data_IF_431235908219
#
_entry.id   IF_431235908219
#
_cell.length_a   1.000
_cell.length_b   1.000
_cell.length_c   1.000
_cell.angle_alpha   90.00
_cell.angle_beta   90.00
_cell.angle_gamma   90.00
#
_symmetry.space_group_name_H-M   'P 1'
#
loop_
_entity.id
_entity.type
_entity.pdbx_description
1 polymer ?
#
# COMPACT_ATOMS: atom_id res chain seq x y z
N UNK A 1 -14.25 -21.56 -38.53
CA UNK A 1 -13.04 -21.48 -39.28
C UNK A 1 -12.12 -20.98 -38.15
N UNK A 2 -10.97 -21.90 -37.66
CA UNK A 2 -10.16 -21.63 -36.50
C UNK A 2 -9.23 -20.73 -37.27
N UNK A 3 -8.55 -19.78 -36.29
CA UNK A 3 -7.39 -19.08 -36.56
C UNK A 3 -6.40 -19.37 -35.14
N UNK A 4 -5.72 -20.63 -36.20
CA UNK A 4 -4.59 -20.72 -34.67
C UNK A 4 -4.19 -19.81 -34.04
N UNK A 5 -4.32 -19.90 -32.66
CA UNK A 5 -3.79 -19.17 -31.64
C UNK A 5 -2.20 -19.93 -31.47
N UNK A 6 -1.77 -18.58 -31.56
CA UNK A 6 0.12 -19.33 -31.59
C UNK A 6 -0.07 -19.89 -29.71
N UNK A 7 0.09 -21.11 -29.41
CA UNK A 7 0.48 -22.00 -28.06
C UNK A 7 1.14 -20.54 -27.65
N UNK A 8 0.53 -20.37 -26.34
CA UNK A 8 0.92 -19.22 -25.44
C UNK A 8 1.81 -20.41 -24.42
N UNK A 9 2.54 -21.07 -24.08
CA UNK A 9 2.90 -22.18 -23.36
C UNK A 9 3.34 -21.69 -22.07
N UNK A 10 3.67 -20.49 -21.51
CA UNK A 10 3.81 -20.59 -20.32
C UNK A 10 2.44 -20.72 -19.42
N UNK A 11 3.46 -21.69 -18.65
CA UNK A 11 1.84 -22.55 -17.86
C UNK A 11 1.21 -21.59 -16.68
N UNK A 12 1.74 -20.41 -16.17
CA UNK A 12 1.50 -19.55 -15.45
C UNK A 12 0.18 -18.64 -16.30
N UNK A 13 0.37 -18.22 -16.77
CA UNK A 13 -0.73 -17.95 -17.90
C UNK A 13 -2.18 -18.50 -17.99
N UNK A 14 -3.32 -18.41 -17.41
CA UNK A 14 -4.89 -18.58 -17.13
C UNK A 14 -5.69 -18.04 -18.06
N UNK A 15 -5.77 -16.67 -18.33
CA UNK A 15 -6.07 -15.87 -18.80
C UNK A 15 -6.60 -16.03 -20.06
N UNK A 16 -7.41 -16.59 -20.60
CA UNK A 16 -7.52 -16.16 -22.87
C UNK A 16 -7.35 -17.07 -23.15
N UNK A 17 -6.93 -18.43 -22.67
CA UNK A 17 -6.36 -19.31 -23.17
C UNK A 17 -7.05 -20.46 -22.83
N UNK A 18 -7.45 -21.06 -24.52
CA UNK A 18 -8.62 -22.02 -23.96
C UNK A 18 -8.23 -23.49 -23.38
N UNK A 19 -9.03 -23.72 -22.44
CA UNK A 19 -8.93 -24.80 -21.78
C UNK A 19 -7.94 -25.04 -20.27
N UNK A 20 -8.07 -23.18 -20.17
CA UNK A 20 -7.47 -22.40 -19.10
C UNK A 20 -8.56 -21.58 -18.20
N UNK A 21 -8.49 -22.20 -16.64
CA UNK A 21 -9.69 -21.03 -16.15
C UNK A 21 -8.93 -20.20 -15.34
N UNK A 22 -9.21 -18.76 -15.44
CA UNK A 22 -8.55 -17.85 -14.25
C UNK A 22 -8.52 -18.71 -12.90
N UNK A 23 -9.42 -19.33 -12.46
CA UNK A 23 -9.75 -19.97 -11.37
C UNK A 23 -8.70 -20.68 -11.21
N UNK A 24 -7.76 -21.00 -11.37
CA UNK A 24 -6.93 -22.25 -11.21
C UNK A 24 -5.78 -21.41 -10.90
N UNK A 25 -5.54 -20.45 -11.78
CA UNK A 25 -4.69 -19.39 -10.63
C UNK A 25 -4.46 -18.61 -9.68
N UNK A 26 -5.99 -18.44 -9.33
CA UNK A 26 -6.80 -18.50 -7.99
C UNK A 26 -6.67 -19.32 -6.97
N UNK A 27 -6.72 -21.17 -7.09
CA UNK A 27 -6.29 -21.75 -6.20
C UNK A 27 -5.47 -21.98 -5.98
N UNK A 28 -4.15 -21.73 -7.06
CA UNK A 28 -2.76 -22.05 -6.98
C UNK A 28 -1.95 -20.65 -6.26
N UNK A 29 -2.95 -19.64 -6.66
CA UNK A 29 -2.58 -18.41 -5.62
C UNK A 29 -2.77 -18.73 -4.07
N UNK A 30 -3.89 -18.82 -3.31
CA UNK A 30 -4.71 -19.57 -2.48
C UNK A 30 -3.61 -20.66 -1.42
N UNK A 31 -3.12 -21.51 -2.44
CA UNK A 31 -2.36 -22.51 -1.81
C UNK A 31 -0.89 -22.15 -1.22
N UNK A 32 -0.19 -20.80 -2.22
CA UNK A 32 0.74 -20.38 -2.09
C UNK A 32 0.97 -19.69 -1.08
N UNK A 33 0.15 -18.81 -0.76
CA UNK A 33 0.11 -17.89 0.28
C UNK A 33 -1.23 -18.52 1.81
N UNK A 34 -1.31 -19.99 1.65
CA UNK A 34 -1.55 -20.14 2.42
C UNK A 34 0.04 -20.99 3.03
N UNK A 35 0.80 -21.61 2.15
CA UNK A 35 1.93 -21.88 2.49
C UNK A 35 2.85 -20.62 3.30
N UNK A 36 3.14 -19.85 2.79
CA UNK A 36 3.58 -18.19 3.36
C UNK A 36 3.20 -18.16 4.55
N UNK A 37 1.73 -17.59 5.41
CA UNK A 37 1.23 -17.90 6.44
C UNK A 37 1.77 -19.19 7.37
N UNK A 38 2.21 -20.24 6.73
CA UNK A 38 2.12 -21.14 7.94
C UNK A 38 3.84 -21.42 7.93
N UNK A 39 4.57 -20.72 6.79
CA UNK A 39 6.37 -20.83 6.89
C UNK A 39 6.72 -19.18 7.11
N UNK A 40 6.52 -18.67 8.67
CA UNK A 40 7.08 -18.01 9.50
C UNK A 40 8.06 -18.23 10.26
N UNK A 41 8.83 -19.46 10.12
CA UNK A 41 9.93 -19.47 10.73
C UNK A 41 10.63 -20.48 10.30
N UNK A 42 12.27 -20.32 10.01
CA UNK A 42 13.14 -21.72 9.18
C UNK A 42 14.39 -20.29 8.56
N UNK A 43 15.06 -21.32 8.40
CA UNK A 43 16.37 -20.22 7.86
C UNK A 43 16.28 -20.23 6.74
N UNK A 44 15.27 -19.84 6.06
CA UNK A 44 15.03 -19.45 4.58
C UNK A 44 13.07 -18.40 4.58
N UNK A 45 13.66 -17.15 4.38
CA UNK A 45 12.46 -16.50 4.59
C UNK A 45 11.57 -16.40 3.01
N UNK A 46 10.25 -16.54 2.70
CA UNK A 46 9.52 -16.98 1.17
C UNK A 46 8.85 -15.00 1.37
N UNK A 47 8.33 -14.13 0.05
CA UNK A 47 7.78 -13.54 -0.26
C UNK A 47 6.93 -13.24 -1.20
N UNK A 48 5.72 -12.95 -1.10
CA UNK A 48 4.66 -12.61 -2.61
C UNK A 48 4.93 -10.84 -2.66
N UNK A 49 5.06 -10.63 -3.86
CA UNK A 49 4.80 -9.24 -4.16
C UNK A 49 3.51 -9.28 -5.60
N UNK A 50 2.50 -8.40 -5.23
CA UNK A 50 1.67 -7.64 -6.00
C UNK A 50 1.87 -6.58 -6.64
N UNK A 51 1.96 -6.89 -7.78
CA UNK A 51 2.49 -5.90 -8.93
C UNK A 51 0.41 -5.06 -9.75
N UNK A 52 0.39 -3.80 -9.18
CA UNK A 52 -1.02 -3.40 -9.69
C UNK A 52 -0.65 -2.76 -10.95
N UNK A 53 -0.90 -3.39 -12.16
CA UNK A 53 -0.56 -2.04 -13.34
C UNK A 53 -2.17 -1.56 -14.14
N UNK A 54 -1.39 0.02 -13.19
CA UNK A 54 -2.77 0.64 -13.37
C UNK A 54 -3.05 1.33 -14.78
N UNK A 55 -4.20 1.56 -15.08
CA UNK A 55 -4.91 1.84 -16.66
C UNK A 55 -3.65 1.25 -17.59
N UNK A 56 -4.06 -0.42 -17.49
CA UNK A 56 -2.86 -1.48 -18.34
C UNK A 56 -3.27 -1.10 -19.99
N UNK A 57 -4.54 -1.12 -20.28
CA UNK A 57 -4.36 -0.35 -21.78
C UNK A 57 -4.34 0.53 -22.19
N UNK A 58 -4.26 1.54 -21.34
CA UNK A 58 -3.91 3.07 -21.71
C UNK A 58 -2.06 3.47 -21.80
N UNK A 59 -0.97 2.35 -21.14
CA UNK A 59 0.14 2.72 -21.03
C UNK A 59 1.30 2.09 -21.83
N UNK A 60 0.51 0.91 -22.57
CA UNK A 60 1.35 -0.09 -23.35
C UNK A 60 1.75 0.67 -24.80
N UNK A 61 3.42 0.74 -24.68
CA UNK A 61 4.02 1.56 -25.82
C UNK A 61 4.07 1.22 -26.80
N UNK A 62 3.51 1.72 -28.10
CA UNK A 62 3.30 1.07 -28.97
C UNK A 62 4.88 0.27 -29.80
N UNK A 63 5.69 0.88 -29.88
CA UNK A 63 7.10 0.67 -29.89
C UNK A 63 7.64 -0.73 -29.41
N UNK A 64 7.13 -0.76 -28.43
CA UNK A 64 6.88 -2.35 -27.66
C UNK A 64 6.74 -3.28 -27.70
N UNK A 65 4.90 -2.92 -28.34
CA UNK A 65 4.21 -4.17 -28.79
C UNK A 65 4.71 -4.77 -30.20
N UNK A 66 5.48 -3.66 -30.89
CA UNK A 66 5.68 -3.75 -32.11
C UNK A 66 6.91 -4.85 -32.39
N UNK A 67 7.99 -4.41 -31.24
CA UNK A 67 8.68 -5.02 -31.50
C UNK A 67 8.39 -6.54 -30.57
N UNK A 68 7.81 -6.80 -29.99
CA UNK A 68 7.16 -7.88 -28.78
C UNK A 68 6.68 -8.77 -29.93
N UNK A 69 5.46 -8.64 -30.82
CA UNK A 69 4.95 -9.42 -32.04
C UNK A 69 5.88 -9.92 -32.89
N UNK A 70 7.16 -8.90 -33.51
CA UNK A 70 8.23 -9.58 -34.17
C UNK A 70 8.74 -10.81 -33.71
N UNK A 71 9.59 -10.55 -32.14
CA UNK A 71 10.16 -11.26 -31.56
C UNK A 71 9.38 -13.21 -31.43
N UNK A 72 7.72 -12.45 -31.24
CA UNK A 72 7.37 -13.78 -31.18
C UNK A 72 7.35 -14.30 -32.85
N UNK A 73 7.64 -13.77 -33.34
CA UNK A 73 8.09 -14.57 -34.92
C UNK A 73 6.65 -14.34 -36.01
N UNK A 74 5.78 -12.60 -35.57
CA UNK A 74 4.51 -12.99 -36.48
C UNK A 74 5.48 -12.42 -37.85
N UNK A 75 5.01 -12.20 -38.68
CA UNK A 75 5.61 -12.02 -40.17
C UNK A 75 5.19 -10.00 -40.59
N UNK A 76 6.36 -9.22 -40.54
CA UNK A 76 6.44 -8.35 -41.11
C UNK A 76 5.55 -7.63 -41.38
N UNK A 77 4.14 -7.97 -42.26
CA UNK A 77 3.51 -7.86 -43.00
C UNK A 77 2.16 -7.94 -42.05
N UNK A 78 1.86 -8.61 -41.31
CA UNK A 78 1.27 -8.75 -40.37
C UNK A 78 1.15 -7.43 -39.20
N UNK A 79 2.48 -7.58 -38.72
CA UNK A 79 2.79 -6.71 -38.09
C UNK A 79 2.54 -5.22 -38.13
N UNK A 80 2.67 -5.10 -39.37
CA UNK A 80 2.30 -3.40 -40.06
C UNK A 80 0.62 -3.28 -39.86
N UNK A 81 -0.03 -4.03 -40.69
CA UNK A 81 -1.67 -4.63 -40.00
C UNK A 81 -1.92 -3.68 -38.71
N UNK A 82 -1.34 -4.92 -37.76
CA UNK A 82 -2.10 -4.46 -36.49
C UNK A 82 -1.51 -3.08 -35.95
N UNK A 83 -0.31 -3.01 -36.23
CA UNK A 83 0.08 -1.17 -35.57
C UNK A 83 -0.46 -0.67 -36.75
N UNK A 84 -1.01 -0.41 -37.57
CA UNK A 84 -1.89 0.55 -38.15
C UNK A 84 -3.26 0.36 -37.80
N UNK A 85 -3.70 -0.68 -36.96
CA UNK A 85 -5.12 -0.69 -36.36
C UNK A 85 -5.02 0.27 -34.97
N UNK A 86 -3.52 -0.35 -34.26
CA UNK A 86 -3.17 0.41 -33.04
C UNK A 86 -3.27 1.90 -32.92
N UNK A 87 -2.32 2.04 -34.09
CA UNK A 87 -1.92 3.79 -34.51
C UNK A 87 -2.82 4.47 -34.80
N UNK A 88 -3.74 4.43 -35.23
CA UNK A 88 -4.64 5.07 -36.14
C UNK A 88 -6.06 5.63 -35.04
N UNK A 89 -5.95 5.59 -34.13
CA UNK A 89 -6.70 5.99 -33.36
C UNK A 89 -6.86 7.07 -32.56
N UNK A 90 -8.31 7.68 -32.61
CA UNK A 90 -8.41 9.21 -31.70
C UNK A 90 -9.25 9.05 -31.06
N UNK A 91 -9.50 10.20 -30.05
CA UNK A 91 -10.10 10.33 -28.99
C UNK A 91 -11.47 12.10 -28.85
N UNK A 92 -12.10 11.72 -28.58
CA UNK A 92 -12.66 13.63 -28.55
C UNK A 92 -13.43 13.10 -26.67
N UNK A 93 -13.46 14.70 -26.21
CA UNK A 93 -14.19 14.73 -25.25
C UNK A 93 -15.17 15.02 -25.43
N UNK A 94 -16.47 14.27 -24.50
CA UNK A 94 -17.67 14.63 -24.50
C UNK A 94 -17.77 15.49 -23.66
N UNK A 95 -18.00 16.82 -23.56
CA UNK A 95 -18.27 17.88 -22.80
C UNK A 95 -19.89 18.49 -22.85
N UNK A 96 -20.59 17.95 -21.94
CA UNK A 96 -22.19 18.84 -21.70
C UNK A 96 -22.88 17.76 -22.52
N UNK A 97 -22.80 16.54 -23.28
CA UNK A 97 -22.88 15.92 -24.34
C UNK A 97 -22.55 16.07 -25.54
N UNK A 98 -21.86 16.87 -26.22
CA UNK A 98 -21.43 17.42 -27.32
C UNK A 98 -19.57 17.01 -27.37
N UNK A 99 -19.47 16.56 -29.01
CA UNK A 99 -18.21 16.31 -29.03
C UNK A 99 -17.25 17.19 -29.17
N UNK A 100 -16.24 17.87 -28.07
CA UNK A 100 -15.51 18.51 -28.58
C UNK A 100 -13.59 18.29 -28.31
N UNK A 101 -12.86 18.46 -29.75
CA UNK A 101 -11.87 18.27 -29.74
C UNK A 101 -11.43 17.10 -30.18
N UNK A 102 -10.35 16.56 -30.83
CA UNK A 102 -9.74 15.09 -30.69
C UNK A 102 -8.29 15.00 -30.57
N UNK A 103 -8.43 14.15 -30.00
CA UNK A 103 -6.45 13.91 -28.96
C UNK A 103 -6.13 12.82 -30.00
N UNK A 104 -4.91 12.73 -30.44
CA UNK A 104 -4.21 11.43 -30.95
C UNK A 104 -3.63 10.91 -29.67
N UNK A 105 -3.62 9.69 -29.55
CA UNK A 105 -2.30 9.11 -28.60
C UNK A 105 -1.66 8.64 -29.39
N UNK A 106 -0.31 8.38 -28.17
CA UNK A 106 1.09 7.95 -28.74
C UNK A 106 1.38 6.70 -28.32
N UNK A 107 0.36 6.15 -27.50
CA UNK A 107 0.58 5.18 -26.79
C UNK A 107 -0.58 4.34 -26.22
N UNK A 108 -1.07 3.59 -25.68
CA UNK A 108 -2.19 2.37 -25.30
C UNK A 108 -2.46 1.64 -26.44
N UNK A 109 -3.46 0.43 -25.74
CA UNK A 109 -4.71 0.27 -26.48
C UNK A 109 -6.39 0.25 -26.11
N UNK A 110 -7.21 0.23 -27.24
CA UNK A 110 -8.97 0.79 -27.29
C UNK A 110 -9.09 -0.46 -26.23
N UNK A 111 -9.69 0.79 -25.18
CA UNK A 111 -10.64 0.05 -24.60
C UNK A 111 -11.97 -0.87 -25.44
N UNK A 112 -12.37 -1.82 -25.05
CA UNK A 112 -13.51 -2.61 -25.94
C UNK A 112 -13.43 -2.97 -27.35
N UNK A 113 -12.48 -2.99 -27.62
CA UNK A 113 -11.55 -3.49 -28.71
C UNK A 113 -11.53 -4.91 -28.82
N UNK A 114 -11.88 -5.66 -29.72
CA UNK A 114 -11.82 -7.01 -29.26
C UNK A 114 -10.32 -7.65 -29.39
N UNK A 115 -9.28 -6.93 -30.23
CA UNK A 115 -8.09 -7.37 -30.34
C UNK A 115 -7.00 -7.09 -29.20
N UNK A 116 -7.86 -5.53 -28.62
CA UNK A 116 -6.85 -5.33 -27.43
C UNK A 116 -6.53 -6.05 -25.79
N UNK A 117 -7.07 -7.23 -26.05
CA UNK A 117 -7.18 -8.23 -25.05
C UNK A 117 -5.67 -8.88 -25.66
N UNK A 118 -5.94 -9.54 -26.66
CA UNK A 118 -4.61 -10.32 -27.22
C UNK A 118 -3.73 -9.87 -26.99
N UNK A 119 -3.64 -8.58 -27.64
CA UNK A 119 -2.28 -7.95 -27.86
C UNK A 119 -1.82 -7.51 -26.34
N UNK A 120 -2.57 -7.02 -25.17
CA UNK A 120 -2.20 -6.96 -24.10
C UNK A 120 -1.13 -8.29 -23.69
N UNK A 121 -1.75 -9.77 -23.82
CA UNK A 121 -1.37 -10.67 -23.47
C UNK A 121 -0.35 -10.97 -24.14
N UNK A 122 0.22 -11.10 -25.29
CA UNK A 122 1.21 -10.82 -26.25
C UNK A 122 2.55 -10.40 -24.88
N UNK A 123 2.06 -8.95 -24.58
CA UNK A 123 2.84 -8.13 -23.97
C UNK A 123 3.48 -8.51 -22.58
N UNK A 124 2.48 -8.88 -21.70
CA UNK A 124 2.27 -9.70 -20.89
C UNK A 124 3.39 -11.10 -20.87
N UNK A 125 3.27 -11.90 -21.75
CA UNK A 125 4.10 -12.88 -21.82
C UNK A 125 6.05 -12.40 -22.15
N UNK A 126 5.79 -11.42 -22.71
CA UNK A 126 7.23 -11.11 -22.61
C UNK A 126 7.61 -10.71 -21.27
N UNK A 127 6.95 -10.15 -20.70
CA UNK A 127 7.37 -10.15 -19.51
C UNK A 127 7.39 -11.46 -18.52
N UNK A 128 6.49 -12.51 -18.76
CA UNK A 128 6.82 -13.58 -17.89
C UNK A 128 8.10 -14.34 -18.62
N UNK A 129 8.46 -14.44 -19.78
CA UNK A 129 9.85 -14.58 -20.33
C UNK A 129 11.00 -14.19 -19.41
N UNK A 130 11.00 -12.61 -19.36
CA UNK A 130 11.59 -12.25 -18.32
C UNK A 130 11.94 -12.52 -17.00
N UNK A 131 10.84 -12.94 -16.75
CA UNK A 131 10.75 -13.20 -15.23
C UNK A 131 11.55 -15.28 -15.18
N UNK A 132 10.87 -15.82 -16.34
CA UNK A 132 11.53 -17.22 -16.14
C UNK A 132 12.53 -17.21 -16.34
N UNK A 133 13.17 -16.43 -17.54
CA UNK A 133 14.76 -15.79 -17.73
C UNK A 133 15.30 -15.71 -16.47
N UNK A 134 15.10 -15.14 -15.68
CA UNK A 134 15.40 -14.41 -14.11
C UNK A 134 15.73 -15.74 -13.46
N UNK A 135 14.92 -16.70 -13.35
CA UNK A 135 14.53 -17.81 -12.61
C UNK A 135 15.78 -19.11 -13.33
N UNK A 136 15.77 -19.21 -14.16
CA UNK A 136 16.87 -19.89 -14.95
C UNK A 136 18.08 -19.55 -14.66
N UNK A 137 18.51 -18.55 -14.55
CA UNK A 137 19.78 -17.66 -14.32
C UNK A 137 19.97 -17.59 -13.13
N UNK A 138 19.40 -17.90 -12.27
CA UNK A 138 19.36 -17.78 -10.74
C UNK A 138 18.79 -16.56 -9.67
N UNK A 139 18.71 -15.84 -10.39
CA UNK A 139 18.73 -14.69 -10.03
C UNK A 139 17.21 -14.77 -9.00
N UNK A 140 16.16 -15.11 -9.28
CA UNK A 140 15.04 -15.13 -8.70
C UNK A 140 14.71 -16.74 -8.52
N UNK A 141 14.65 -17.19 -7.34
CA UNK A 141 14.12 -18.30 -6.73
C UNK A 141 12.40 -18.55 -6.42
N UNK A 142 11.49 -19.33 -7.57
CA UNK A 142 10.20 -19.72 -7.03
C UNK A 142 9.50 -20.18 -5.08
N UNK A 143 8.67 -20.30 -5.33
CA UNK A 143 7.90 -21.09 -4.24
C UNK A 143 7.32 -22.63 -5.11
N UNK A 144 8.18 -23.60 -4.06
CA UNK A 144 7.50 -24.97 -4.44
C UNK A 144 6.51 -24.96 -2.86
N UNK A 145 5.71 -25.70 -2.90
CA UNK A 145 4.59 -26.02 -2.11
C UNK A 145 4.76 -27.70 -1.47
N UNK A 146 5.48 -28.22 -2.19
CA UNK A 146 5.83 -29.61 -1.84
C UNK A 146 7.11 -30.11 -2.50
N UNK A 147 7.72 -31.09 -1.98
CA UNK A 147 8.96 -31.16 -3.06
C UNK A 147 8.90 -31.65 -4.39
N UNK A 148 7.88 -32.06 -4.61
CA UNK A 148 7.71 -32.67 -5.71
C UNK A 148 6.64 -31.93 -6.76
N UNK A 149 6.17 -30.50 -6.36
CA UNK A 149 5.89 -29.55 -7.22
C UNK A 149 6.26 -28.90 -7.81
N UNK A 150 6.17 -28.06 -8.97
CA UNK A 150 7.50 -27.05 -9.44
C UNK A 150 7.03 -25.82 -8.97
N UNK A 151 8.13 -25.48 -8.82
CA UNK A 151 8.26 -23.72 -8.14
C UNK A 151 7.48 -23.07 -8.25
N UNK A 152 6.81 -21.98 -8.16
CA UNK A 152 6.08 -20.78 -8.94
C UNK A 152 6.93 -19.67 -8.53
N UNK A 153 6.76 -18.88 -10.05
CA UNK A 153 8.05 -17.51 -9.59
C UNK A 153 6.81 -16.51 -9.77
N UNK A 154 5.88 -16.55 -10.43
CA UNK A 154 4.73 -15.12 -10.96
C UNK A 154 3.55 -15.99 -11.05
N UNK A 155 2.18 -15.81 -11.30
CA UNK A 155 0.80 -15.89 -11.58
C UNK A 155 0.40 -14.16 -11.82
N UNK A 156 -0.32 -14.56 -13.20
CA UNK A 156 -0.83 -13.38 -14.52
C UNK A 156 -2.19 -13.47 -13.96
N UNK A 157 -2.24 -12.30 -13.55
CA UNK A 157 -4.36 -11.74 -14.22
C UNK A 157 -4.22 -11.04 -14.89
N UNK A 158 -5.65 -10.42 -15.23
CA UNK A 158 -5.80 -9.27 -16.75
C UNK A 158 -5.15 -8.16 -16.22
N UNK A 159 -5.43 -7.86 -14.98
CA UNK A 159 -5.30 -6.07 -14.52
C UNK A 159 -4.13 -6.66 -13.49
N UNK A 160 -3.05 -7.26 -12.83
CA UNK A 160 -2.45 -7.74 -11.71
C UNK A 160 -1.51 -8.96 -12.02
N UNK A 161 -0.20 -8.98 -11.40
CA UNK A 161 1.05 -10.27 -11.27
C UNK A 161 1.00 -10.29 -9.90
N UNK A 162 1.04 -11.46 -9.66
CA UNK A 162 1.65 -11.85 -8.27
C UNK A 162 2.53 -12.56 -8.45
N UNK A 163 4.36 -12.09 -7.84
CA UNK A 163 5.43 -12.93 -8.11
C UNK A 163 5.53 -13.02 -6.79
N UNK A 164 6.13 -14.41 -6.43
CA UNK A 164 6.81 -15.31 -5.34
C UNK A 164 8.17 -15.31 -5.66
N UNK A 165 8.96 -15.36 -4.86
CA UNK A 165 10.22 -15.94 -4.55
C UNK A 165 10.95 -15.87 -3.24
N UNK A 166 11.98 -16.72 -2.98
CA UNK A 166 12.69 -16.81 -1.96
C UNK A 166 13.32 -15.64 -1.36
N UNK A 167 13.37 -15.05 -0.24
CA UNK A 167 14.13 -13.65 0.16
C UNK A 167 15.37 -14.16 0.87
N UNK A 168 16.12 -13.76 -0.43
CA UNK A 168 17.85 -13.61 -0.09
C UNK A 168 18.22 -12.01 0.14
N UNK A 169 19.41 -12.06 0.38
CA UNK A 169 19.64 -10.73 0.79
C UNK A 169 19.55 -10.12 -0.41
N UNK A 170 20.08 -10.31 -1.64
CA UNK A 170 19.56 -9.36 -2.86
C UNK A 170 18.21 -9.54 -3.49
N UNK A 171 17.11 -10.57 -2.79
CA UNK A 171 16.01 -10.18 -3.13
C UNK A 171 15.89 -9.41 -1.76
N UNK A 172 16.66 -8.80 -1.08
CA UNK A 172 16.04 -8.22 0.28
C UNK A 172 16.22 -6.60 -0.43
N UNK A 173 17.14 -6.35 -1.37
CA UNK A 173 16.90 -4.89 -2.26
C UNK A 173 15.49 -4.45 -2.17
N UNK A 174 14.71 -5.48 -2.06
CA UNK A 174 13.09 -5.32 -2.02
C UNK A 174 12.39 -6.05 -0.62
N UNK A 175 13.39 -6.14 0.63
CA UNK A 175 12.99 -6.06 1.81
C UNK A 175 12.74 -4.74 2.45
N UNK A 176 13.65 -3.68 1.71
CA UNK A 176 13.52 -2.60 1.73
C UNK A 176 11.74 -1.62 1.87
N UNK A 177 10.90 -3.01 1.18
CA UNK A 177 9.85 -2.68 0.98
C UNK A 177 8.83 -2.15 2.19
N UNK A 178 9.07 -2.66 3.46
CA UNK A 178 8.45 -2.45 4.20
C UNK A 178 8.83 -1.31 5.36
N UNK A 179 9.73 -0.21 4.84
CA UNK A 179 9.82 1.23 4.84
C UNK A 179 9.71 1.80 3.82
N UNK A 180 9.37 1.06 2.66
CA UNK A 180 8.87 2.25 1.62
C UNK A 180 7.13 1.70 1.01
N UNK A 181 6.58 1.03 2.36
CA UNK A 181 5.33 0.30 2.08
C UNK A 181 4.48 1.74 2.67
N UNK A 182 5.04 3.02 3.00
CA UNK A 182 4.04 4.23 3.47
C UNK A 182 3.32 4.73 2.89
N UNK A 183 1.89 4.92 3.08
CA UNK A 183 1.21 5.73 2.18
C UNK A 183 1.42 6.78 0.87
N UNK A 184 1.97 7.08 1.76
CA UNK A 184 2.59 8.51 0.69
C UNK A 184 4.01 8.62 0.18
N UNK A 185 4.27 8.96 -0.96
CA UNK A 185 5.42 9.16 -1.52
C UNK A 185 5.55 10.51 -0.18
N UNK A 186 5.12 11.77 0.56
CA UNK A 186 4.85 12.56 0.99
C UNK A 186 5.73 11.34 2.78
N UNK A 187 5.49 10.78 3.32
CA UNK A 187 6.08 9.82 4.31
C UNK A 187 7.13 8.94 4.27
N UNK A 188 7.37 9.26 2.88
CA UNK A 188 8.91 8.45 2.34
C UNK A 188 8.81 6.80 1.95
N UNK A 189 7.29 6.49 1.64
CA UNK A 189 7.25 5.76 0.51
C UNK A 189 7.23 5.00 -1.00
N UNK A 190 7.20 4.28 -1.54
CA UNK A 190 7.22 4.48 -2.46
C UNK A 190 5.67 4.51 -3.26
N UNK A 191 4.71 4.53 -2.55
CA UNK A 191 3.50 4.16 -2.47
C UNK A 191 2.81 2.81 -2.84
N UNK A 192 3.75 1.82 -2.14
CA UNK A 192 2.95 0.45 -1.74
C UNK A 192 2.27 0.28 -1.11
N UNK A 193 1.50 -0.62 -1.33
CA UNK A 193 0.05 -0.59 0.15
C UNK A 193 0.67 -2.01 0.41
N UNK A 194 0.98 -1.98 1.76
CA UNK A 194 1.03 -3.69 2.49
C UNK A 194 -0.59 -4.57 1.99
N UNK A 195 -0.20 -5.45 1.02
CA UNK A 195 -1.80 -6.54 0.99
C UNK A 195 -2.68 -6.58 2.51
N UNK A 196 -1.78 -7.01 3.16
CA UNK A 196 -2.50 -7.74 4.37
C UNK A 196 -3.51 -6.61 5.08
N UNK A 197 -2.91 -5.33 5.25
CA UNK A 197 -3.86 -4.24 5.56
C UNK A 197 -4.51 -3.48 5.10
N UNK A 198 -4.48 -3.82 3.42
CA UNK A 198 -5.46 -3.46 2.93
C UNK A 198 -6.25 -3.74 2.08
N UNK A 199 -6.47 -4.95 2.26
CA UNK A 199 -7.34 -5.83 2.55
C UNK A 199 -7.81 -5.90 3.49
N UNK A 200 -7.41 -5.45 4.54
CA UNK A 200 -8.12 -5.51 6.30
C UNK A 200 -9.12 -4.23 5.71
N UNK A 201 -8.26 -3.09 5.62
CA UNK A 201 -9.05 -2.14 5.41
C UNK A 201 -10.53 -1.86 4.17
N UNK A 202 -10.34 -3.10 3.73
CA UNK A 202 -11.62 -3.41 2.59
C UNK A 202 -12.66 -3.60 3.22
N UNK A 203 -12.03 -5.33 3.97
CA UNK A 203 -13.30 -6.06 5.08
C UNK A 203 -13.34 -4.88 6.02
N UNK A 204 -12.98 -4.08 6.77
CA UNK A 204 -13.60 -3.15 7.66
C UNK A 204 -14.32 -2.36 6.84
N UNK A 205 -14.37 -1.83 5.94
CA UNK A 205 -15.51 -0.75 4.65
C UNK A 205 -16.72 -2.12 5.18
N UNK A 206 -16.74 -2.99 4.64
CA UNK A 206 -17.83 -3.94 5.24
C UNK A 206 -18.13 -4.35 6.28
N UNK A 207 -17.46 -4.32 6.98
CA UNK A 207 -17.73 -4.14 8.96
C UNK A 207 -18.42 -3.54 8.92
N UNK A 208 -17.98 -1.79 8.71
CA UNK A 208 -18.71 -0.54 8.84
C UNK A 208 -19.75 -0.89 8.59
N UNK A 209 -20.30 -1.11 7.11
CA UNK A 209 -21.60 -1.14 6.37
C UNK A 209 -22.77 -2.42 7.02
N UNK A 210 -22.22 -3.48 7.64
CA UNK A 210 -22.65 -4.37 8.75
C UNK A 210 -23.31 -3.70 9.90
N UNK A 211 -21.95 -3.15 10.60
CA UNK A 211 -22.31 -2.63 11.84
C UNK A 211 -23.51 -1.52 11.92
N UNK A 212 -23.36 -0.41 11.29
CA UNK A 212 -24.10 0.49 10.96
C UNK A 212 -24.89 1.23 9.97
N UNK A 213 -24.98 0.37 9.23
CA UNK A 213 -26.25 0.61 7.99
C UNK A 213 -26.59 -0.82 7.76
N UNK A 214 -27.99 -0.68 8.82
CA UNK A 214 -28.61 -1.18 9.39
C UNK A 214 -30.21 -1.49 8.44
N UNK A 215 -30.19 -0.72 6.85
CA UNK A 215 -31.08 -1.16 6.30
C UNK A 215 -31.43 -2.01 5.14
N UNK A 216 -30.18 -2.51 5.23
CA UNK A 216 -29.51 -3.24 3.73
C UNK A 216 -29.53 -5.09 3.82
N UNK A 217 -30.09 -5.44 2.62
CA UNK A 217 -30.01 -6.92 3.23
C UNK A 217 -29.00 -7.63 3.90
N UNK A 218 -28.08 -7.12 3.50
CA UNK A 218 -26.16 -7.59 4.04
C UNK A 218 -26.61 -7.75 5.45
N UNK A 219 -26.84 -6.76 5.70
CA UNK A 219 -27.00 -6.26 7.47
C UNK A 219 -28.15 -7.67 8.15
N UNK A 220 -29.45 -7.62 7.36
CA UNK A 220 -29.91 -8.59 8.15
C UNK A 220 -30.05 -10.23 7.94
N UNK A 221 -29.18 -10.20 6.87
CA UNK A 221 -28.58 -12.13 6.77
C UNK A 221 -27.76 -12.05 7.83
N UNK A 222 -26.43 -11.16 8.08
CA UNK A 222 -25.66 -11.29 8.38
C UNK A 222 -25.90 -10.97 10.38
N UNK A 223 -26.43 -10.14 10.49
CA UNK A 223 -27.16 -9.91 12.34
C UNK A 223 -27.67 -11.57 12.49
N UNK A 224 -28.68 -11.69 11.86
CA UNK A 224 -29.90 -12.71 12.18
C UNK A 224 -29.12 -14.31 12.40
N UNK A 225 -27.55 -14.37 11.48
CA UNK A 225 -26.96 -15.51 11.81
C UNK A 225 -25.97 -15.09 12.47
N UNK A 226 -24.90 -13.99 12.94
CA UNK A 226 -23.88 -14.33 13.61
C UNK A 226 -23.74 -13.21 15.11
N UNK A 227 -24.69 -12.47 15.03
CA UNK A 227 -25.09 -11.74 16.15
C UNK A 227 -26.32 -11.09 16.53
N UNK A 228 -27.31 -12.25 16.88
CA UNK A 228 -28.98 -12.05 17.10
C UNK A 228 -28.79 -11.50 18.23
N UNK A 229 -29.73 -10.39 18.17
CA UNK A 229 -29.74 -9.52 19.24
C UNK A 229 -28.76 -8.69 20.01
N UNK A 230 -27.21 -9.10 19.50
CA UNK A 230 -26.27 -7.96 19.97
C UNK A 230 -25.74 -7.34 18.72
N UNK A 231 -24.49 -6.48 18.93
CA UNK A 231 -24.14 -5.63 18.13
C UNK A 231 -22.41 -6.94 17.21
N UNK A 232 -22.15 -6.08 16.15
CA UNK A 232 -20.99 -6.27 15.47
C UNK A 232 -20.13 -6.92 16.21
N UNK A 233 -19.82 -5.63 17.21
CA UNK A 233 -18.31 -5.26 17.86
C UNK A 233 -18.37 -6.62 19.05
N UNK A 234 -19.57 -6.63 19.32
CA UNK A 234 -19.67 -8.29 20.72
C UNK A 234 -19.54 -9.06 19.97
N UNK A 235 -19.88 -9.60 18.68
CA UNK A 235 -19.92 -10.33 17.89
C UNK A 235 -18.46 -11.60 18.30
N UNK A 236 -18.91 -12.87 18.46
CA UNK A 236 -18.45 -13.66 18.09
C UNK A 236 -17.86 -14.47 17.14
N UNK A 237 -16.52 -15.04 16.87
CA UNK A 237 -16.65 -15.64 15.58
C UNK A 237 -17.44 -17.30 15.59
N UNK A 238 -18.21 -17.60 16.67
CA UNK A 238 -18.24 -19.05 16.48
C UNK A 238 -17.78 -20.27 15.77
N UNK A 239 -18.35 -21.33 16.11
CA UNK A 239 -17.88 -22.81 15.62
C UNK A 239 -17.83 -23.11 14.45
N UNK A 240 -18.54 -22.67 13.56
CA UNK A 240 -18.98 -22.82 12.37
C UNK A 240 -19.36 -21.72 11.07
N UNK A 241 -18.25 -20.71 11.26
CA UNK A 241 -18.34 -19.36 10.64
C UNK A 241 -17.91 -19.79 8.98
N UNK A 242 -19.03 -19.52 8.54
CA UNK A 242 -18.58 -19.01 7.21
C UNK A 242 -16.98 -18.55 6.47
N UNK A 243 -16.35 -18.55 5.41
CA UNK A 243 -15.20 -17.91 5.36
C UNK A 243 -15.64 -16.06 5.14
N UNK A 244 -16.29 -15.98 4.41
CA UNK A 244 -16.92 -14.18 4.38
C UNK A 244 -16.95 -14.12 5.82
N UNK A 245 -17.57 -14.83 6.81
CA UNK A 245 -17.92 -14.58 8.10
C UNK A 245 -16.08 -14.11 8.98
N UNK A 246 -15.96 -15.36 8.90
CA UNK A 246 -14.55 -15.49 9.35
C UNK A 246 -13.36 -14.02 8.78
N UNK A 247 -13.61 -13.65 7.03
CA UNK A 247 -12.90 -12.32 7.08
C UNK A 247 -13.24 -11.06 7.52
N UNK A 248 -15.04 -11.17 7.32
CA UNK A 248 -15.56 -9.93 7.99
C UNK A 248 -15.01 -9.48 9.48
N UNK A 249 -15.23 -10.78 10.22
CA UNK A 249 -15.00 -10.44 11.43
C UNK A 249 -13.56 -10.42 11.67
N UNK A 250 -12.55 -10.60 10.97
CA UNK A 250 -11.18 -10.28 10.68
C UNK A 250 -10.89 -8.75 11.28
N UNK A 251 -11.81 -8.32 10.53
CA UNK A 251 -11.58 -6.65 10.88
C UNK A 251 -12.09 -6.11 12.24
N UNK A 252 -12.50 -6.73 12.66
CA UNK A 252 -13.99 -5.93 14.26
C UNK A 252 -12.69 -5.22 14.88
N UNK A 253 -11.74 -5.81 14.70
CA UNK A 253 -10.55 -4.73 16.05
C UNK A 253 -10.28 -3.57 15.73
N UNK A 254 -9.54 -3.49 13.98
CA UNK A 254 -9.30 -2.47 13.44
C UNK A 254 -10.28 -1.43 13.43
N UNK A 255 -12.12 -1.92 13.44
CA UNK A 255 -13.16 -1.03 13.63
C UNK A 255 -13.09 -0.42 14.83
N UNK A 256 -13.35 -1.34 15.97
CA UNK A 256 -12.78 -1.16 17.03
C UNK A 256 -12.10 -0.03 17.54
N UNK A 257 -11.03 -0.39 16.97
CA UNK A 257 -9.86 0.86 17.24
C UNK A 257 -10.10 2.27 16.93
N UNK A 258 -11.06 2.28 15.37
CA UNK A 258 -10.86 3.12 14.71
C UNK A 258 -12.86 4.17 14.89
N UNK A 259 -13.53 3.64 15.76
CA UNK A 259 -14.62 4.07 16.23
C UNK A 259 -14.35 5.09 17.57
N UNK A 260 -15.52 5.99 17.09
CA UNK A 260 -15.54 7.11 18.37
C UNK A 260 -17.13 7.35 18.28
N UNK A 261 -17.21 7.77 19.99
CA UNK A 261 -18.42 8.29 20.11
C UNK A 261 -18.66 9.98 19.21
N UNK A 262 -19.72 10.42 19.08
CA UNK A 262 -20.34 11.24 18.69
C UNK A 262 -21.44 11.55 19.75
N UNK A 263 -21.05 12.51 20.69
CA UNK A 263 -22.24 13.08 21.67
C UNK A 263 -23.40 13.57 21.61
N UNK A 264 -24.75 13.09 21.45
CA UNK A 264 -26.24 13.30 21.27
C UNK A 264 -27.05 13.62 22.65
N UNK A 265 -27.05 12.56 23.21
CA UNK A 265 -28.20 12.85 24.41
C UNK A 265 -27.65 12.46 25.65
N UNK A 266 -26.09 11.65 25.03
CA UNK A 266 -25.32 10.98 26.62
C UNK A 266 -26.06 9.87 26.81
N UNK A 267 -27.09 9.21 26.47
CA UNK A 267 -27.78 8.11 27.52
C UNK A 267 -27.54 7.00 27.49
N UNK A 268 -26.78 6.38 26.01
CA UNK A 268 -26.35 5.52 25.60
C UNK A 268 -24.46 5.24 25.81
N UNK A 269 -23.87 6.48 26.39
CA UNK A 269 -22.53 6.44 26.19
C UNK A 269 -21.94 5.91 27.88
N UNK A 270 -21.24 4.87 28.10
CA UNK A 270 -20.68 4.98 29.52
C UNK A 270 -19.63 6.08 29.51
N UNK A 271 -19.32 6.62 30.76
CA UNK A 271 -18.02 7.66 30.69
C UNK A 271 -16.81 7.08 30.87
N UNK A 272 -16.79 5.45 31.70
CA UNK A 272 -15.74 5.08 31.31
C UNK A 272 -15.55 4.11 30.21
N UNK A 273 -14.13 3.56 29.77
CA UNK A 273 -14.00 3.19 28.91
C UNK A 273 -14.39 3.00 27.54
N UNK A 274 -15.53 4.00 27.19
CA UNK A 274 -15.81 4.10 25.85
C UNK A 274 -15.13 5.57 25.10
N UNK A 275 -14.62 5.65 24.01
CA UNK A 275 -13.65 6.73 23.33
C UNK A 275 -14.83 7.41 22.71
N UNK A 276 -15.20 8.69 23.90
CA UNK A 276 -15.91 9.81 23.42
C UNK A 276 -15.57 11.35 23.26
N UNK A 277 -14.36 10.77 23.72
CA UNK A 277 -13.55 11.70 24.37
C UNK A 277 -12.77 12.81 22.55
N UNK A 278 -12.74 13.82 22.60
CA UNK A 278 -11.74 14.70 21.48
C UNK A 278 -10.26 14.99 21.68
N UNK A 279 -9.75 13.66 22.34
CA UNK A 279 -8.10 13.73 22.59
C UNK A 279 -7.58 12.35 21.22
N UNK A 280 -5.79 13.06 21.36
CA UNK A 280 -5.04 12.63 21.02
C UNK A 280 -5.31 11.44 20.86
N UNK A 281 -5.41 10.56 19.74
CA UNK A 281 -5.18 8.63 19.89
C UNK A 281 -6.00 8.21 20.90
N UNK A 282 -6.42 8.29 21.60
CA UNK A 282 -7.17 7.32 22.23
C UNK A 282 -8.76 7.47 22.45
N UNK A 283 -8.93 8.78 22.27
CA UNK A 283 -10.47 9.53 22.93
C UNK A 283 -10.96 9.06 24.41
N UNK A 284 -10.24 8.83 25.18
CA UNK A 284 -10.51 8.58 26.34
C UNK A 284 -10.36 8.89 27.48
N UNK A 285 -10.66 8.83 28.27
CA UNK A 285 -10.20 9.47 30.12
C UNK A 285 -8.68 9.29 30.32
N UNK A 286 -8.06 9.83 30.78
CA UNK A 286 -6.29 9.71 31.13
C UNK A 286 -6.72 9.31 32.71
N UNK A 287 -7.71 9.40 33.22
CA UNK A 287 -8.18 9.05 35.00
C UNK A 287 -9.53 9.00 34.88
N UNK A 288 -9.54 7.59 36.42
CA UNK A 288 -11.07 7.26 36.24
C UNK A 288 -11.73 8.39 37.47
N UNK A 289 -12.50 8.64 37.14
CA UNK A 289 -13.63 10.23 38.08
C UNK A 289 -13.43 9.85 39.50
N UNK A 290 -13.59 11.19 39.80
CA UNK A 290 -13.00 10.74 41.29
C UNK A 290 -13.77 10.74 42.50
N UNK A 291 -15.59 10.54 41.48
CA UNK A 291 -16.46 10.75 42.67
C UNK A 291 -17.65 10.53 41.79
N UNK A 292 -17.74 10.06 40.76
CA UNK A 292 -18.66 9.24 39.72
C UNK A 292 -18.95 7.61 40.00
N UNK A 293 -20.46 7.30 39.72
CA UNK A 293 -20.47 5.87 39.50
C UNK A 293 -20.04 5.10 38.43
N UNK A 294 -19.21 3.95 38.48
CA UNK A 294 -18.61 3.18 37.39
C UNK A 294 -19.80 3.30 36.28
N UNK A 295 -21.02 3.26 36.13
CA UNK A 295 -22.06 2.97 35.78
C UNK A 295 -22.47 4.24 34.72
N UNK A 296 -21.66 5.32 35.68
CA UNK A 296 -22.12 6.67 35.00
C UNK A 296 -22.19 6.69 33.55
N UNK A 297 -23.59 7.69 32.96
CA UNK A 297 -23.66 7.94 31.18
C UNK A 297 -23.22 9.00 31.26
N UNK A 298 -23.01 9.68 30.10
CA UNK A 298 -22.65 11.22 29.74
C UNK A 298 -23.48 11.93 30.12
N UNK A 299 -24.69 11.33 30.19
CA UNK A 299 -25.81 12.52 30.14
C UNK A 299 -25.69 12.63 31.79
N UNK A 300 -25.57 12.48 32.46
CA UNK A 300 -25.25 12.56 34.06
C UNK A 300 -24.32 14.14 34.19
N UNK A 301 -23.54 14.10 33.57
CA UNK A 301 -22.24 15.59 33.16
C UNK A 301 -23.50 16.34 32.35
N UNK A 302 -24.15 16.19 32.01
CA UNK A 302 -25.66 17.46 31.11
C UNK A 302 -26.23 18.10 32.63
N UNK A 303 -26.38 19.08 31.74
CA UNK A 303 -27.53 19.95 32.38
C UNK A 303 -29.24 19.51 31.35
N UNK A 304 -30.34 19.56 32.57
CA UNK A 304 -31.98 20.19 31.66
C UNK A 304 -31.68 20.89 30.47
N UNK A 305 -31.18 21.82 30.34
CA UNK A 305 -30.37 22.79 29.09
C UNK A 305 -29.93 21.99 28.14
N UNK A 306 -29.64 20.57 28.11
CA UNK A 306 -28.17 20.35 27.01
C UNK A 306 -27.23 21.33 27.07
N UNK A 307 -26.42 21.65 28.35
CA UNK A 307 -25.70 21.95 28.04
C UNK A 307 -24.69 21.19 29.48
N UNK A 308 -22.69 21.86 29.39
CA UNK A 308 -22.02 21.22 30.12
C UNK A 308 -22.62 21.40 31.89
N UNK A 309 -22.56 20.41 33.04
CA UNK A 309 -22.69 20.49 34.10
C UNK A 309 -21.50 21.14 35.05
N UNK A 310 -21.12 22.27 34.58
CA UNK A 310 -19.40 22.82 34.82
C UNK A 310 -18.98 22.48 36.05
N UNK A 311 -19.92 22.69 36.98
CA UNK A 311 -19.25 22.34 38.81
C UNK A 311 -19.56 20.84 38.90
N UNK A 312 -20.34 20.22 38.15
CA UNK A 312 -19.90 18.98 38.51
C UNK A 312 -18.92 18.29 37.79
N UNK A 313 -18.65 18.54 36.29
CA UNK A 313 -17.46 18.14 35.55
C UNK A 313 -16.19 18.32 36.18
N UNK A 314 -16.11 19.61 36.68
CA UNK A 314 -14.45 20.36 37.79
C UNK A 314 -14.37 19.80 38.83
N UNK A 315 -15.33 19.16 39.42
CA UNK A 315 -15.42 18.26 40.78
C UNK A 315 -15.28 16.64 40.51
N UNK A 316 -15.60 16.45 39.31
CA UNK A 316 -15.84 14.57 39.30
C UNK A 316 -14.19 14.24 38.42
N UNK A 317 -13.69 15.26 37.68
CA UNK A 317 -12.78 15.10 36.98
C UNK A 317 -11.52 15.75 37.16
N UNK A 318 -10.23 15.25 36.76
CA UNK A 318 -8.80 16.23 37.00
C UNK A 318 -8.66 17.75 35.05
N UNK A 319 -8.29 18.46 35.93
CA UNK A 319 -8.25 19.33 35.07
C UNK A 319 -8.08 19.30 33.64
N UNK A 320 -7.33 18.72 33.03
CA UNK A 320 -6.98 17.96 31.88
C UNK A 320 -8.50 17.61 31.01
N UNK A 321 -8.84 16.37 31.96
CA UNK A 321 -10.24 15.34 31.68
C UNK A 321 -11.57 16.81 31.68
N UNK A 322 -11.67 17.50 32.55
CA UNK A 322 -12.46 18.89 32.82
C UNK A 322 -12.33 19.54 31.77
N UNK A 323 -11.30 20.39 30.95
CA UNK A 323 -11.16 21.11 30.00
C UNK A 323 -11.55 20.42 28.57
N UNK A 324 -11.16 19.11 28.75
CA UNK A 324 -11.72 18.18 27.23
C UNK A 324 -13.09 18.04 27.70
N UNK A 325 -13.75 17.87 28.45
CA UNK A 325 -15.13 17.37 28.29
C UNK A 325 -15.69 18.74 27.82
N UNK A 326 -15.26 19.73 28.87
CA UNK A 326 -16.20 21.36 28.05
C UNK A 326 -15.96 21.22 26.96
N UNK A 327 -14.63 21.37 26.17
CA UNK A 327 -14.42 22.32 24.92
C UNK A 327 -15.24 20.63 23.91
N UNK A 328 -16.19 19.62 24.30
CA UNK A 328 -16.99 19.14 23.39
C UNK A 328 -18.12 19.84 23.37
N UNK A 329 -18.39 20.22 21.99
CA UNK A 329 -19.44 21.08 21.68
C UNK A 329 -21.23 20.18 21.30
N UNK A 330 -22.11 20.68 22.28
CA UNK A 330 -23.22 19.55 22.65
C UNK A 330 -23.99 19.83 21.24
N UNK A 331 -24.96 19.24 20.56
CA UNK A 331 -25.85 18.69 19.62
C UNK A 331 -27.25 20.57 19.78
N UNK A 332 -27.79 20.49 20.91
CA UNK A 332 -28.53 21.78 21.76
C UNK A 332 -30.20 21.19 20.87
N UNK A 333 -30.00 20.33 20.93
CA UNK A 333 -31.04 19.10 19.86
C UNK A 333 -31.61 18.03 20.62
N UNK A 334 -31.86 17.24 20.95
CA UNK A 334 -32.12 15.99 21.10
C UNK A 334 -31.95 14.82 20.04
N UNK A 335 -30.76 14.74 20.01
CA UNK A 335 -29.75 13.97 18.76
C UNK A 335 -29.78 12.63 19.58
N UNK A 336 -29.40 11.66 19.00
CA UNK A 336 -29.36 10.38 19.75
C UNK A 336 -27.80 10.37 19.24
N UNK A 337 -27.43 9.24 20.29
CA UNK A 337 -25.66 8.96 20.84
C UNK A 337 -25.51 8.11 19.46
N UNK A 338 -24.22 8.55 18.43
CA UNK A 338 -24.01 8.27 17.08
C UNK A 338 -22.31 7.44 17.30
N UNK A 339 -22.12 6.58 16.88
CA UNK A 339 -20.88 5.68 16.77
C UNK A 339 -20.12 6.44 15.11
N UNK A 340 -19.32 6.73 14.94
CA UNK A 340 -18.69 7.68 13.99
C UNK A 340 -17.20 7.51 13.60
N UNK A 341 -17.20 7.13 12.69
CA UNK A 341 -15.26 6.96 12.56
C UNK A 341 -14.30 8.23 12.36
N UNK A 342 -13.18 7.96 13.44
CA UNK A 342 -12.90 9.15 14.38
C UNK A 342 -11.73 9.62 13.29
N UNK A 343 -11.43 8.99 11.75
CA UNK A 343 -10.48 10.05 11.25
C UNK A 343 -11.15 10.40 9.74
N UNK A 344 -12.53 10.25 10.01
CA UNK A 344 -13.45 10.71 8.80
C UNK A 344 -14.00 12.34 9.21
N UNK A 345 -13.53 13.55 8.68
CA UNK A 345 -14.29 14.73 8.80
C UNK A 345 -15.61 15.36 9.18
N UNK A 346 -16.14 13.98 8.72
CA UNK A 346 -17.97 14.33 9.10
C UNK A 346 -18.12 12.73 9.96
N UNK A 347 -17.21 12.43 10.64
CA UNK A 347 -17.48 10.49 10.96
C UNK A 347 -17.87 9.61 9.74
N UNK A 348 -17.20 9.83 8.63
CA UNK A 348 -17.53 9.09 7.31
C UNK A 348 -16.39 8.20 7.27
N UNK A 349 -16.56 7.03 6.87
CA UNK A 349 -15.38 5.99 6.77
C UNK A 349 -14.82 5.82 5.37
N UNK A 350 -13.73 5.98 5.71
CA UNK A 350 -12.59 5.57 4.00
C UNK A 350 -11.78 4.45 4.43
N UNK A 351 -11.79 4.13 3.55
CA UNK A 351 -10.39 2.63 3.16
C UNK A 351 -9.21 3.58 3.74
N UNK A 352 -8.44 4.45 3.30
CA UNK A 352 -7.45 5.02 2.85
C UNK A 352 -6.86 5.37 4.72
N UNK A 353 -8.17 5.92 5.52
CA UNK A 353 -7.84 6.34 6.81
C UNK A 353 -8.16 5.08 7.69
N UNK A 354 -8.59 3.68 7.27
CA UNK A 354 -8.86 2.84 7.62
C UNK A 354 -7.36 1.45 7.43
N UNK A 355 -6.44 1.96 6.43
CA UNK A 355 -5.48 1.49 5.91
C UNK A 355 -4.56 1.89 6.97
N UNK A 356 -4.43 3.10 6.94
CA UNK A 356 -3.53 3.96 8.09
C UNK A 356 -3.65 2.92 9.36
N UNK A 357 -4.64 3.31 10.01
CA UNK A 357 -4.64 2.30 11.42
C UNK A 357 -4.17 0.85 11.11
N UNK A 358 -4.42 0.60 10.76
CA UNK A 358 -4.03 -0.94 10.00
C UNK A 358 -2.26 -1.08 9.77
N UNK A 359 -2.11 -0.12 9.01
CA UNK A 359 -0.28 -0.10 9.68
C UNK A 359 0.03 -0.29 11.16
N UNK A 360 -0.25 1.23 11.47
CA UNK A 360 -0.01 1.87 12.82
C UNK A 360 -0.18 0.47 14.06
N UNK A 361 -1.37 -0.19 14.31
CA UNK A 361 -1.65 -1.29 14.94
C UNK A 361 -1.12 -2.61 14.57
N UNK A 362 -0.34 -2.44 13.37
CA UNK A 362 0.47 -3.56 13.38
C UNK A 362 2.52 -3.45 13.85
N UNK A 363 2.29 -2.33 13.90
CA UNK A 363 3.63 -1.62 13.79
C UNK A 363 4.28 -1.14 15.30
N UNK A 364 3.65 -1.78 16.39
CA UNK A 364 4.06 -1.50 17.80
C UNK A 364 5.75 -1.64 17.97
N UNK A 365 6.23 -2.22 16.91
CA UNK A 365 7.56 -2.61 17.38
C UNK A 365 8.90 -1.76 15.97
N UNK A 366 7.93 -0.45 15.54
CA UNK A 366 9.33 0.01 15.09
C UNK A 366 8.76 1.60 15.11
N UNK A 367 10.00 2.19 15.28
CA UNK A 367 10.29 3.71 15.79
C UNK A 367 9.20 5.02 15.07
N UNK A 368 8.24 5.81 15.51
CA UNK A 368 7.96 7.08 15.37
C UNK A 368 9.09 7.71 14.48
N UNK A 369 9.29 7.27 13.33
CA UNK A 369 9.48 8.77 12.40
C UNK A 369 8.78 9.99 11.71
N UNK A 370 8.28 10.20 12.70
CA UNK A 370 7.18 11.35 13.06
C UNK A 370 8.16 12.30 12.82
N UNK A 371 8.42 12.91 11.57
CA UNK A 371 8.60 14.84 11.24
C UNK A 371 9.82 14.10 10.10
N UNK A 372 9.99 13.40 9.21
CA UNK A 372 10.49 13.51 8.51
C UNK A 372 9.31 13.36 6.71
N UNK A 373 10.00 14.31 6.42
CA UNK A 373 9.03 15.25 4.90
C UNK A 373 10.88 14.51 4.23
N UNK A 374 9.80 13.85 3.02
CA UNK A 374 10.08 13.32 1.83
C UNK A 374 9.83 14.08 0.38
N UNK A 375 9.54 15.56 0.73
CA UNK A 375 8.98 16.22 -0.32
C UNK A 375 10.36 16.57 -1.02
N UNK A 376 11.43 16.86 -0.49
CA UNK A 376 13.02 17.22 -1.09
C UNK A 376 13.19 16.06 -2.07
N UNK A 377 12.55 15.00 -1.94
CA UNK A 377 13.00 14.16 -3.22
C UNK A 377 11.64 13.98 -4.48
N UNK A 378 10.59 14.25 -3.73
CA UNK A 378 9.59 13.43 -4.91
C UNK A 378 9.41 15.01 -5.12
N UNK A 379 9.27 15.61 -5.09
CA UNK A 379 8.95 17.71 -5.60
C UNK A 379 10.14 17.98 -6.22
N UNK A 380 10.98 16.93 -6.45
CA UNK A 380 12.40 17.16 -7.25
C UNK A 380 11.86 17.45 -8.68
N UNK A 381 12.13 18.01 -9.67
CA UNK A 381 12.40 18.15 -11.48
C UNK A 381 13.32 17.26 -11.81
N UNK A 382 13.92 16.22 -11.39
CA UNK A 382 15.02 14.87 -11.52
C UNK A 382 13.66 13.53 -12.00
N UNK A 383 14.28 13.54 -13.16
CA UNK A 383 13.90 11.88 -13.62
C UNK A 383 13.18 11.19 -12.83
N UNK A 384 12.54 10.28 -13.34
CA UNK A 384 12.15 9.28 -11.66
C UNK A 384 13.14 8.14 -11.83
N UNK A 385 13.82 7.44 -12.54
CA UNK A 385 15.21 7.17 -11.88
C UNK A 385 16.10 7.61 -10.97
N UNK A 386 16.45 8.47 -11.37
CA UNK A 386 17.62 9.65 -10.68
C UNK A 386 16.31 9.98 -8.92
N UNK A 387 15.23 10.17 -9.11
CA UNK A 387 14.25 9.90 -7.88
C UNK A 387 14.51 8.74 -7.15
N UNK A 388 14.32 7.53 -8.00
CA UNK A 388 14.35 6.75 -7.25
C UNK A 388 15.48 5.83 -6.63
N UNK A 389 16.96 6.48 -7.52
CA UNK A 389 18.35 6.11 -7.07
C UNK A 389 18.42 7.06 -5.30
N UNK A 390 18.14 8.05 -5.28
CA UNK A 390 18.13 9.30 -4.73
C UNK A 390 17.45 8.43 -3.31
N UNK A 391 16.25 8.33 -3.54
CA UNK A 391 15.14 7.65 -2.06
C UNK A 391 16.21 6.28 -1.49
N UNK A 392 16.44 5.48 -2.56
CA UNK A 392 17.36 4.18 -2.13
C UNK A 392 18.99 4.76 -1.25
N UNK A 393 19.56 6.01 -2.01
CA UNK A 393 21.08 6.14 -0.93
C UNK A 393 20.24 6.78 0.34
N UNK A 394 19.27 7.54 0.01
CA UNK A 394 18.86 7.82 1.84
C UNK A 394 18.50 6.68 3.10
N UNK A 395 17.65 5.87 1.95
CA UNK A 395 17.48 4.25 2.71
C UNK A 395 18.29 3.55 3.27
N UNK A 396 20.06 4.22 2.94
CA UNK A 396 21.11 3.09 3.08
C UNK A 396 20.93 2.06 2.12
N UNK A 397 20.19 1.61 1.19
CA UNK A 397 19.49 0.52 0.26
C UNK A 397 21.04 -0.31 -0.01
N UNK A 398 22.15 0.51 -0.59
CA UNK A 398 23.06 -0.24 -1.34
C UNK A 398 23.97 -0.82 -0.70
N UNK A 399 24.46 -1.91 -1.00
CA UNK A 399 25.27 -3.07 -0.60
C UNK A 399 26.55 -2.51 -0.03
N UNK A 400 27.02 -1.60 0.29
CA UNK A 400 27.96 -0.80 0.85
C UNK A 400 28.68 -1.43 1.74
N UNK A 401 29.73 -1.94 2.62
CA UNK A 401 30.40 -2.58 3.29
C UNK A 401 29.87 -2.03 4.85
N UNK A 402 29.28 -0.88 5.29
CA UNK A 402 28.90 -0.42 6.06
C UNK A 402 27.53 -1.12 6.18
N UNK A 403 26.62 -1.25 5.47
CA UNK A 403 25.06 -1.75 4.98
C UNK A 403 24.88 -3.22 5.00
N UNK A 404 25.84 -4.22 4.42
CA UNK A 404 26.70 -5.25 4.71
C UNK A 404 26.55 -6.11 5.98
N UNK A 405 27.39 -5.24 6.69
CA UNK A 405 28.06 -5.22 8.03
C UNK A 405 26.79 -5.25 8.87
N UNK A 406 25.98 -4.70 9.01
CA UNK A 406 24.74 -3.87 9.76
C UNK A 406 23.38 -5.38 9.02
N UNK A 407 23.52 -5.38 8.36
CA UNK A 407 23.02 -7.41 7.54
C UNK A 407 23.74 -8.43 8.26
N UNK A 408 25.22 -8.32 8.80
CA UNK A 408 25.38 -9.43 9.45
C UNK A 408 26.54 -9.93 8.69
N UNK A 409 26.76 -9.39 7.23
CA UNK A 409 27.84 -10.05 6.52
C UNK A 409 28.93 -9.41 6.51
N UNK A 410 30.20 -10.83 6.58
CA UNK A 410 31.42 -10.57 7.07
C UNK A 410 32.24 -10.39 5.75
N UNK A 411 32.62 -9.59 5.39
CA UNK A 411 33.45 -8.19 4.49
C UNK A 411 34.98 -7.75 5.20
N UNK A 412 35.45 -7.67 4.42
CA UNK A 412 36.82 -6.95 4.77
C UNK A 412 36.60 -5.53 4.43
N UNK A 413 37.70 -4.75 5.63
CA UNK A 413 38.04 -3.77 5.92
C UNK A 413 38.28 -2.21 4.76
N UNK A 414 37.77 -1.18 4.16
CA UNK A 414 38.69 -0.58 3.47
C UNK A 414 38.18 -0.81 2.03
N UNK A 415 37.86 0.50 1.20
CA UNK A 415 37.17 0.63 -0.03
C UNK A 415 37.75 0.12 -1.15
N UNK A 416 36.82 -0.97 -2.01
CA UNK A 416 37.61 -1.57 -3.16
C UNK A 416 38.12 -0.34 -4.15
N UNK A 417 38.01 0.72 -3.87
CA UNK A 417 38.37 1.50 -5.18
C UNK A 417 39.03 2.65 -4.20
N UNK A 418 39.28 2.68 -2.98
CA UNK A 418 40.58 3.35 -2.04
C UNK A 418 40.86 2.64 -0.75
N UNK A 419 41.86 3.36 -0.47
CA UNK A 419 41.91 2.52 0.73
C UNK A 419 41.41 3.36 1.90
N UNK A 420 41.08 4.26 2.02
CA UNK A 420 40.21 4.93 3.12
C UNK A 420 38.86 4.52 3.59
N UNK A 421 38.67 4.75 5.01
CA UNK A 421 37.37 4.43 5.49
C UNK A 421 36.58 6.22 5.80
N UNK A 422 35.65 5.85 6.22
CA UNK A 422 34.34 4.62 6.00
C UNK A 422 33.52 4.85 4.85
N UNK A 423 33.48 3.49 4.08
CA UNK A 423 32.67 3.17 2.78
C UNK A 423 30.94 3.18 2.74
N UNK A 424 30.52 4.41 3.56
CA UNK A 424 29.00 4.70 3.69
C UNK A 424 28.77 4.80 2.28
N UNK A 425 27.31 5.15 1.83
CA UNK A 425 26.69 5.57 0.91
C UNK A 425 27.14 6.90 0.43
N UNK A 426 27.34 7.65 1.46
CA UNK A 426 27.89 8.91 1.02
C UNK A 426 29.55 8.86 0.52
N UNK A 427 29.80 8.46 1.11
CA UNK A 427 31.25 8.13 0.79
C UNK A 427 31.81 7.69 -0.85
N UNK A 428 30.52 6.96 -1.46
CA UNK A 428 30.58 6.04 -2.39
C UNK A 428 30.28 6.98 -3.62
N UNK A 429 29.11 7.82 -3.24
CA UNK A 429 28.78 8.93 -4.13
C UNK A 429 29.28 10.58 -3.84
N UNK A 430 30.16 10.76 -2.80
CA UNK A 430 30.89 12.22 -3.19
C UNK A 430 31.77 12.69 -2.41
N UNK A 431 32.30 11.51 -1.86
CA UNK A 431 33.62 11.61 -0.89
C UNK A 431 35.01 10.89 -2.13
N UNK A 432 34.40 9.58 -2.31
CA UNK A 432 34.76 8.93 -3.79
C UNK A 432 35.74 9.92 -4.69
N UNK A 433 36.90 9.94 -5.06
CA UNK A 433 37.68 10.93 -5.84
C UNK A 433 37.17 10.26 -7.56
N UNK A 434 36.61 9.14 -7.60
CA UNK A 434 36.22 9.02 -9.17
C UNK A 434 34.89 9.88 -9.25
N UNK A 435 34.26 9.85 -7.93
CA UNK A 435 32.55 10.74 -7.88
C UNK A 435 32.56 12.05 -7.42
N UNK A 436 33.45 12.20 -6.92
CA UNK A 436 34.25 14.16 -6.93
C UNK A 436 34.66 14.36 -8.85
N UNK A 437 35.22 13.60 -9.21
CA UNK A 437 35.38 13.87 -10.61
C UNK A 437 34.08 14.20 -11.86
N UNK A 438 33.88 13.53 -11.23
CA UNK A 438 32.12 12.76 -12.39
C UNK A 438 31.29 13.70 -12.36
N UNK A 439 30.99 14.28 -10.62
CA UNK A 439 30.42 15.29 -10.22
C UNK A 439 31.10 16.90 -10.97
N UNK A 440 32.65 16.84 -11.04
CA UNK A 440 33.12 18.18 -11.49
C UNK A 440 32.64 18.68 -12.82
N UNK A 441 32.48 17.25 -13.54
CA UNK A 441 32.35 17.36 -14.87
C UNK A 441 31.32 17.27 -15.38
N UNK A 442 29.83 17.11 -14.19
CA UNK A 442 28.36 17.26 -14.62
C UNK A 442 27.96 18.58 -14.83
N UNK A 443 28.62 19.29 -14.56
CA UNK A 443 28.37 21.00 -14.75
C UNK A 443 27.28 21.32 -13.52
N UNK A 444 27.00 20.48 -12.07
CA UNK A 444 26.43 20.95 -11.10
C UNK A 444 27.66 22.03 -9.85
N UNK A 445 27.01 22.56 -9.40
CA UNK A 445 27.79 23.63 -8.48
C UNK A 445 28.55 23.05 -7.58
N UNK A 446 29.68 23.53 -6.77
CA UNK A 446 30.98 23.43 -6.22
C UNK A 446 29.98 22.91 -4.86
N UNK A 447 29.21 23.04 -4.07
CA UNK A 447 28.38 22.05 -3.01
C UNK A 447 28.07 20.92 -3.61
N UNK A 448 27.68 20.34 -4.27
CA UNK A 448 27.71 19.16 -4.89
C UNK A 448 28.68 18.21 -4.35
N UNK A 449 30.16 18.90 -4.94
CA UNK A 449 31.42 18.11 -4.29
C UNK A 449 31.94 18.64 -2.95
N UNK A 450 31.88 20.11 -2.56
CA UNK A 450 32.37 20.10 -1.20
C UNK A 450 31.51 19.97 0.22
N UNK A 451 30.89 18.78 0.34
CA UNK A 451 30.07 18.72 1.11
C UNK A 451 30.46 18.31 2.82
N UNK A 452 29.98 19.20 3.26
CA UNK A 452 30.21 19.45 5.05
C UNK A 452 29.36 18.14 6.03
N UNK A 453 28.65 17.62 5.18
CA UNK A 453 27.92 16.49 6.28
C UNK A 453 28.25 15.48 5.99
N UNK A 454 27.89 14.73 7.28
CA UNK A 454 28.26 13.65 7.55
C UNK A 454 26.97 12.33 7.31
N UNK A 455 25.53 12.65 6.64
CA UNK A 455 25.08 11.83 6.18
C UNK A 455 24.35 12.06 4.80
N UNK A 456 23.64 10.58 3.86
CA UNK A 456 23.60 10.99 2.48
C UNK A 456 21.95 12.14 2.67
N UNK A 457 21.28 12.08 3.68
CA UNK A 457 19.99 12.62 3.84
C UNK A 457 20.24 14.18 3.81
N UNK A 458 21.20 14.41 4.52
CA UNK A 458 21.52 15.80 4.17
C UNK A 458 22.34 16.40 3.25
N UNK A 459 22.90 15.98 2.21
CA UNK A 459 23.79 16.25 1.36
C UNK A 459 22.58 16.13 0.24
N UNK A 460 21.52 15.13 0.27
CA UNK A 460 20.47 15.40 -1.00
C UNK A 460 19.44 16.65 -0.77
N UNK A 461 19.17 17.13 0.83
CA UNK A 461 18.15 17.79 1.12
C UNK A 461 19.04 19.59 0.68
N UNK A 462 20.45 19.36 0.72
CA UNK A 462 21.49 20.91 0.63
C UNK A 462 21.37 20.67 -1.30
N UNK A 463 21.18 19.76 -2.03
CA UNK A 463 21.64 19.80 -3.43
C UNK A 463 20.47 19.93 -4.27
N UNK A 464 19.20 19.07 -3.53
CA UNK A 464 17.61 18.86 -4.28
C UNK A 464 17.55 20.29 -4.93
N UNK A 465 17.66 21.42 -4.96
CA UNK A 465 17.76 22.46 -5.65
C UNK A 465 17.86 22.69 -7.43
N UNK A 466 19.59 21.58 -7.21
CA UNK A 466 20.39 21.86 -8.13
C UNK A 466 20.39 20.74 -9.24
N UNK A 467 19.63 19.74 -8.73
CA UNK A 467 19.31 18.45 -9.65
C UNK A 467 18.64 18.35 -10.73
N UNK A 468 17.53 19.93 -10.84
CA UNK A 468 16.62 20.39 -12.05
C UNK A 468 17.25 20.59 -12.88
N UNK A 469 18.67 20.59 -13.12
CA UNK A 469 19.79 20.83 -14.53
C UNK A 469 20.27 19.66 -14.92
N UNK A 470 19.81 18.54 -14.69
CA UNK A 470 20.49 17.40 -14.73
C UNK A 470 18.97 16.57 -16.33
N UNK A 471 18.59 17.89 -16.64
CA UNK A 471 18.01 17.27 -17.84
C UNK A 471 18.18 16.36 -19.41
#
# INVERSE_FOLDING_TARGET
GGIAVVSVEGATQAAFVPGRFITDNVLVAYELNHFLKLKTKGKHGFMSLKLDVSKVYDRVEWSFLERVLLRLGFHQRFVSLVMMCVTSISFSFLLNGEQFGFLKPERGLRQGDPLSPYLFLLCAEAFSGMIQKAERDGLIQGIAVSRTAPPICHLLFADYTLIYCQASADALHFAMWRRGCNETWREGGLGFRLLKEHNLAFLAKQAWRIAFNTGNSLHNVISRRYFPGSTFLEARLGSRPSYTWRSIWSARDLLAAGIRWKIGNGRCIPILGQPWLPRLKTFQLQQAPISLPSDGKVSTLMSPADEWNVALVRAAFCSDDADCILGVKLPGTDSRDELVWRYGSNGTFSVKSAYSLAVELNDEGACSQTGRSWNYIWNSKAIPKVMLFAWRCVHEAFPTSVNLRRKGISIADGCVHCSEEPKDTLHVLVFYCFAQLVWAVSGLPGDVVHCSTTNVEGWFRRTHGEWSRLE
#
